data_IF_959226227242
#
_entry.id   IF_959226227242
#
_cell.length_a   1.000
_cell.length_b   1.000
_cell.length_c   1.000
_cell.angle_alpha   90.00
_cell.angle_beta   90.00
_cell.angle_gamma   90.00
#
_symmetry.space_group_name_H-M   'P 1'
#
loop_
_entity.id
_entity.type
_entity.pdbx_description
1 polymer ?
#
# COMPACT_ATOMS: atom_id res chain seq x y z
N UNK A 1 -20.05 -8.08 17.39
CA UNK A 1 -19.79 -7.00 18.11
C UNK A 1 -20.15 -5.62 18.00
N UNK A 2 -20.63 -4.49 18.25
CA UNK A 2 -20.58 -3.20 17.94
C UNK A 2 -18.93 -2.32 17.55
N UNK A 3 -18.29 -2.22 16.63
CA UNK A 3 -17.45 -1.92 16.80
C UNK A 3 -17.15 0.06 17.02
N UNK A 4 -18.70 0.64 15.99
CA UNK A 4 -18.62 1.61 16.07
C UNK A 4 -18.34 2.82 17.75
N UNK A 5 -17.67 3.79 17.97
CA UNK A 5 -17.22 4.64 18.92
C UNK A 5 -18.37 5.10 19.39
N UNK A 6 -18.79 5.68 20.48
CA UNK A 6 -19.51 5.95 21.17
C UNK A 6 -18.77 7.77 21.18
N UNK A 7 -19.55 8.72 20.24
CA UNK A 7 -19.00 10.07 20.17
C UNK A 7 -20.28 11.07 20.79
N UNK A 8 -19.96 12.80 21.17
CA UNK A 8 -20.80 13.13 20.81
C UNK A 8 -21.38 13.87 19.69
N UNK A 9 -22.15 14.83 19.39
CA UNK A 9 -21.91 15.32 17.84
C UNK A 9 -20.71 16.06 17.28
N UNK A 10 -20.37 16.99 18.59
CA UNK A 10 -18.73 17.56 18.23
C UNK A 10 -17.95 17.05 18.02
N UNK A 11 -17.79 15.85 18.63
CA UNK A 11 -16.67 14.74 18.05
C UNK A 11 -16.76 14.42 17.51
N UNK A 12 -17.59 13.78 16.62
CA UNK A 12 -17.91 13.32 15.11
C UNK A 12 -17.50 14.56 14.32
N UNK A 13 -17.84 15.54 14.62
CA UNK A 13 -17.18 16.47 13.16
C UNK A 13 -15.96 17.16 13.33
N UNK A 14 -15.57 17.37 14.58
CA UNK A 14 -13.91 16.82 14.41
C UNK A 14 -13.30 16.15 13.70
N UNK A 15 -13.71 15.12 14.15
CA UNK A 15 -13.03 13.64 13.23
C UNK A 15 -13.57 13.60 11.73
N UNK A 16 -15.00 14.44 11.72
CA UNK A 16 -15.03 14.15 9.94
C UNK A 16 -14.88 15.19 9.45
N UNK A 17 -13.83 16.12 10.13
CA UNK A 17 -13.15 17.43 9.47
C UNK A 17 -11.75 17.13 9.31
N UNK A 18 -11.29 16.23 10.28
CA UNK A 18 -9.53 15.98 10.73
C UNK A 18 -9.22 15.80 9.26
N UNK A 19 -8.07 16.59 9.07
CA UNK A 19 -6.88 16.54 8.10
C UNK A 19 -6.07 15.89 8.68
N UNK A 20 -5.04 15.15 8.62
CA UNK A 20 -3.46 14.46 9.34
C UNK A 20 -2.35 15.79 8.64
N UNK A 21 -1.31 15.21 8.93
CA UNK A 21 0.15 16.12 8.85
C UNK A 21 0.26 15.71 7.71
N UNK A 22 -0.02 14.64 6.49
CA UNK A 22 0.14 14.68 5.06
C UNK A 22 -1.29 15.25 4.16
N UNK A 23 -1.97 16.19 4.92
CA UNK A 23 -2.76 17.21 4.66
C UNK A 23 -4.30 16.08 3.73
N UNK A 24 -4.09 15.11 4.02
CA UNK A 24 -5.22 14.09 3.51
C UNK A 24 -6.51 13.89 4.33
N UNK A 25 -7.94 14.15 3.93
CA UNK A 25 -8.83 13.29 5.15
C UNK A 25 -8.83 12.39 4.71
N UNK A 26 -9.25 11.22 5.94
CA UNK A 26 -8.70 9.74 5.75
C UNK A 26 -9.79 9.18 6.85
N UNK A 27 -10.46 9.76 7.72
CA UNK A 27 -11.04 9.75 8.82
C UNK A 27 -10.78 8.21 9.53
N UNK A 28 -9.49 8.26 9.72
CA UNK A 28 -8.41 7.75 10.84
C UNK A 28 -9.12 8.19 12.05
N UNK A 29 -9.68 8.97 12.55
CA UNK A 29 -10.04 9.21 13.89
C UNK A 29 -11.30 8.66 14.05
N UNK A 30 -11.99 7.83 13.45
CA UNK A 30 -13.50 6.71 13.31
C UNK A 30 -13.12 5.86 13.03
N UNK A 31 -12.12 5.07 12.63
CA UNK A 31 -11.24 3.26 12.27
C UNK A 31 -10.29 3.43 12.87
N UNK A 32 -9.31 4.03 14.02
CA UNK A 32 -8.15 3.76 14.91
C UNK A 32 -8.71 4.37 15.90
N UNK A 33 -9.77 3.60 16.76
CA UNK A 33 -10.40 3.66 17.74
C UNK A 33 -10.23 1.91 18.58
N UNK A 34 -9.60 2.17 20.10
CA UNK A 34 -9.79 1.17 20.57
C UNK A 34 -11.26 0.14 20.42
N UNK A 35 -12.18 0.04 19.61
CA UNK A 35 -13.74 -0.35 19.67
C UNK A 35 -13.71 -1.62 18.06
N UNK A 36 -12.52 -0.84 17.64
CA UNK A 36 -11.92 -1.36 16.20
C UNK A 36 -10.91 -2.02 16.84
N UNK A 37 -9.47 -1.77 16.83
CA UNK A 37 -8.55 -1.76 16.81
C UNK A 37 -8.09 -2.99 17.95
N UNK A 38 -9.07 -3.04 18.68
CA UNK A 38 -9.38 -4.42 20.05
C UNK A 38 -9.90 -5.57 18.83
N UNK A 39 -10.33 -5.68 18.09
CA UNK A 39 -10.79 -7.13 16.89
C UNK A 39 -9.58 -7.63 16.40
N UNK A 40 -9.43 -9.00 17.06
CA UNK A 40 -8.11 -9.75 15.95
C UNK A 40 -8.75 -9.27 14.43
N UNK A 41 -6.98 -9.11 13.61
CA UNK A 41 -6.99 -9.07 12.65
C UNK A 41 -8.34 -8.38 11.75
N UNK A 42 -8.43 -6.79 12.72
CA UNK A 42 -9.61 -5.71 11.95
C UNK A 42 -9.07 -5.31 10.81
N UNK A 43 -7.53 -4.95 10.92
CA UNK A 43 -6.66 -4.72 9.31
C UNK A 43 -6.19 -5.26 8.04
N UNK A 44 -6.65 -6.88 8.08
CA UNK A 44 -6.33 -7.75 7.48
C UNK A 44 -7.56 -8.50 6.62
N UNK A 45 -7.76 -7.57 5.60
CA UNK A 45 -9.18 -7.71 4.88
C UNK A 45 -9.67 -9.78 4.62
N UNK A 46 -8.55 -10.38 4.18
CA UNK A 46 -9.21 -11.75 4.08
C UNK A 46 -9.13 -12.70 5.70
N UNK A 47 -9.06 -11.72 7.03
CA UNK A 47 -9.57 -12.32 8.35
C UNK A 47 -10.65 -11.83 9.17
N UNK A 48 -11.44 -13.25 9.58
CA UNK A 48 -12.96 -12.95 10.00
C UNK A 48 -13.05 -11.80 10.84
N UNK A 49 -12.11 -10.67 11.27
CA UNK A 49 -11.98 -10.02 12.44
C UNK A 49 -12.27 -8.55 11.41
N UNK A 50 -12.24 -8.49 9.98
CA UNK A 50 -12.14 -7.45 9.34
C UNK A 50 -13.88 -7.60 8.79
N UNK A 51 -14.54 -8.67 8.82
CA UNK A 51 -15.66 -8.72 8.61
C UNK A 51 -16.48 -8.35 9.62
N UNK A 52 -16.03 -8.36 10.75
CA UNK A 52 -16.77 -7.85 12.29
C UNK A 52 -16.96 -6.34 11.90
N UNK A 53 -16.34 -5.07 10.75
CA UNK A 53 -16.39 -3.83 10.83
C UNK A 53 -17.73 -3.32 9.93
N UNK A 54 -17.82 -2.32 10.23
CA UNK A 54 -19.13 -1.96 9.42
C UNK A 54 -18.46 -1.89 7.60
N UNK A 55 -19.61 -1.74 6.71
CA UNK A 55 -19.11 -1.60 5.62
C UNK A 55 -18.19 -0.04 5.28
N UNK A 56 -18.76 1.14 5.99
CA UNK A 56 -18.19 2.77 6.14
C UNK A 56 -16.90 1.98 7.07
N UNK A 57 -17.14 1.44 7.43
CA UNK A 57 -15.62 1.14 8.75
C UNK A 57 -14.45 1.03 7.45
N UNK A 58 -14.81 -0.34 6.78
CA UNK A 58 -13.99 -0.91 5.76
C UNK A 58 -13.69 -0.10 4.41
N UNK A 59 -14.54 0.99 4.16
CA UNK A 59 -14.14 2.03 2.91
C UNK A 59 -13.29 2.89 3.62
N UNK A 60 -13.10 3.95 4.89
CA UNK A 60 -12.07 4.24 5.35
C UNK A 60 -11.07 3.82 5.30
N UNK A 61 -11.11 2.47 5.95
CA UNK A 61 -9.35 2.22 5.82
C UNK A 61 -9.29 1.36 4.74
N UNK A 62 -9.87 1.11 3.55
CA UNK A 62 -9.22 0.78 2.15
C UNK A 62 -8.62 2.27 2.45
N UNK A 63 -9.48 2.91 2.14
CA UNK A 63 -9.17 4.46 1.52
C UNK A 63 -7.70 4.67 2.46
N UNK A 64 -7.71 4.72 3.64
CA UNK A 64 -6.20 5.36 4.29
C UNK A 64 -5.40 4.75 4.09
N UNK A 65 -5.40 2.96 3.71
CA UNK A 65 -4.83 2.22 3.23
C UNK A 65 -3.90 2.59 1.63
N UNK A 66 -4.79 2.59 1.14
CA UNK A 66 -4.68 3.63 0.06
C UNK A 66 -3.70 4.51 -0.30
N UNK A 67 -4.26 6.17 0.30
CA UNK A 67 -3.01 6.77 0.81
C UNK A 67 -1.92 6.53 1.32
N UNK A 68 -1.42 5.38 2.38
CA UNK A 68 -0.81 5.39 3.15
C UNK A 68 0.75 4.34 1.88
N UNK A 69 -0.12 3.52 1.19
CA UNK A 69 0.58 2.96 0.30
C UNK A 69 0.96 3.28 -0.78
N UNK A 70 0.23 4.26 -1.49
CA UNK A 70 0.43 5.01 -2.61
C UNK A 70 1.81 6.20 -2.22
N UNK A 71 1.70 6.78 -0.72
CA UNK A 71 2.25 7.58 -0.63
C UNK A 71 3.56 6.76 0.17
N UNK A 72 3.94 5.62 0.10
CA UNK A 72 5.18 4.96 0.29
C UNK A 72 6.19 4.69 -0.50
N UNK A 73 5.76 3.85 -1.85
CA UNK A 73 5.54 3.29 -2.58
C UNK A 73 5.27 3.08 -4.46
N UNK A 74 4.50 4.05 -5.00
CA UNK A 74 3.62 4.69 -5.12
C UNK A 74 2.11 2.88 -5.47
N UNK A 75 1.28 3.43 -6.78
CA UNK A 75 0.19 2.44 -6.79
C UNK A 75 0.46 0.77 -6.71
N UNK A 76 1.46 0.79 -7.27
CA UNK A 76 2.62 -0.60 -7.57
C UNK A 76 2.37 -1.45 -5.95
N UNK A 77 2.55 -0.36 -4.96
CA UNK A 77 2.96 -1.24 -3.52
C UNK A 77 1.68 -1.41 -2.86
N UNK A 78 0.89 -0.35 -3.50
CA UNK A 78 -0.82 -0.89 -3.30
C UNK A 78 -1.15 -2.26 -4.21
N UNK A 79 -1.12 -2.42 -4.79
CA UNK A 79 -1.29 -3.86 -5.88
C UNK A 79 -0.79 -4.79 -5.26
N UNK A 80 0.59 -4.51 -4.69
CA UNK A 80 1.35 -5.71 -4.38
C UNK A 80 0.96 -5.98 -2.71
N UNK A 81 0.90 -5.05 -2.02
CA UNK A 81 0.39 -5.35 -0.97
C UNK A 81 -0.62 -6.40 -0.72
N UNK A 82 -2.05 -5.66 -1.37
CA UNK A 82 -3.40 -6.23 -1.28
C UNK A 82 -3.63 -7.15 -2.56
N UNK A 83 -2.52 -8.14 -3.02
CA UNK A 83 -2.55 -9.16 -3.67
C UNK A 83 -3.97 -9.91 -3.31
N UNK A 84 -4.16 -10.51 -2.76
CA UNK A 84 -5.33 -11.65 -1.84
C UNK A 84 -6.55 -10.98 -1.58
N UNK A 85 -6.53 -9.47 -2.07
CA UNK A 85 -7.60 -8.85 -1.96
C UNK A 85 -8.21 -7.53 -2.45
N UNK A 86 -7.63 -7.49 -3.79
CA UNK A 86 -7.60 -6.54 -5.07
C UNK A 86 -8.85 -6.68 -5.27
N UNK A 87 -9.65 -7.51 -5.19
CA UNK A 87 -11.39 -7.30 -5.62
C UNK A 87 -12.22 -6.55 -4.77
N UNK A 88 -11.29 -6.72 -3.62
CA UNK A 88 -12.21 -5.92 -2.36
C UNK A 88 -12.03 -4.55 -2.47
N UNK A 89 -10.71 -4.41 -2.40
CA UNK A 89 -10.03 -2.55 -2.44
C UNK A 89 -10.66 -2.39 -3.56
N UNK A 90 -10.72 -2.80 -4.87
CA UNK A 90 -11.63 -1.91 -5.84
C UNK A 90 -13.52 -2.02 -6.01
N UNK A 91 -13.48 -2.60 -4.97
CA UNK A 91 -14.80 -2.34 -4.81
C UNK A 91 -15.16 -1.32 -3.83
N UNK A 92 -14.09 -1.78 -2.41
CA UNK A 92 -14.52 -0.47 -1.32
C UNK A 92 -13.85 0.87 -2.13
N UNK A 93 -12.96 1.13 -2.88
CA UNK A 93 -12.67 2.48 -3.36
C UNK A 93 -13.70 3.13 -3.94
N UNK A 94 -14.22 2.21 -4.82
CA UNK A 94 -15.18 2.78 -5.70
C UNK A 94 -16.79 3.31 -5.15
N UNK A 95 -16.58 3.27 -3.32
CA UNK A 95 -17.77 3.39 -2.62
C UNK A 95 -17.77 4.64 -2.18
N UNK A 96 -16.77 5.48 -2.27
CA UNK A 96 -16.33 7.00 -1.89
C UNK A 96 -17.28 7.56 -3.00
N UNK A 97 -17.28 7.15 -4.07
CA UNK A 97 -18.54 8.07 -4.83
C UNK A 97 -17.35 8.99 -5.29
N UNK A 98 -16.55 9.16 -5.56
CA UNK A 98 -15.15 10.28 -5.96
C UNK A 98 -15.32 9.63 -7.18
N UNK A 99 -15.31 10.60 -8.36
CA UNK A 99 -15.62 10.23 -10.03
C UNK A 99 -14.70 10.35 -10.15
N UNK A 100 -13.71 11.19 -10.26
CA UNK A 100 -12.28 11.37 -11.04
C UNK A 100 -11.31 10.84 -10.07
N UNK A 101 -11.66 10.21 -8.54
CA UNK A 101 -10.92 9.58 -8.02
C UNK A 101 -10.83 7.80 -9.17
N UNK A 102 -12.09 7.24 -9.14
CA UNK A 102 -12.74 5.92 -10.15
C UNK A 102 -11.64 6.24 -11.41
N UNK A 103 -12.38 7.31 -12.07
CA UNK A 103 -11.96 7.30 -13.40
C UNK A 103 -10.23 7.57 -13.70
N UNK A 104 -9.89 7.36 -12.34
CA UNK A 104 -8.12 7.00 -12.68
C UNK A 104 -7.34 6.17 -12.44
N UNK A 105 -8.54 5.83 -10.90
CA UNK A 105 -8.02 4.56 -10.38
C UNK A 105 -8.57 2.88 -11.19
N UNK A 106 -9.56 3.21 -11.76
CA UNK A 106 -10.10 1.82 -12.37
C UNK A 106 -8.96 1.76 -13.77
N UNK A 107 -8.58 2.83 -14.33
CA UNK A 107 -7.09 2.25 -15.45
C UNK A 107 -6.16 1.82 -14.93
N UNK A 108 -5.53 2.61 -13.95
CA UNK A 108 -4.45 2.05 -12.95
C UNK A 108 -4.34 0.75 -12.49
N UNK A 109 -5.64 0.28 -12.10
CA UNK A 109 -5.95 -1.15 -11.01
C UNK A 109 -5.79 -2.04 -12.00
N UNK A 110 -6.71 -2.25 -13.28
CA UNK A 110 -6.42 -2.78 -14.57
C UNK A 110 -5.23 -2.91 -15.12
N UNK A 111 -4.55 -1.42 -15.52
CA UNK A 111 -2.84 -1.96 -16.12
C UNK A 111 -2.07 -2.65 -14.94
N UNK A 112 -2.52 -2.80 -13.59
CA UNK A 112 -1.68 -3.42 -12.34
C UNK A 112 -2.13 -4.80 -12.34
N UNK A 113 -3.21 -5.26 -12.48
CA UNK A 113 -4.04 -6.15 -11.93
C UNK A 113 -5.46 -6.76 -12.89
N UNK A 114 -4.96 -6.50 -14.17
CA UNK A 114 -6.07 -6.70 -14.74
C UNK A 114 -7.41 -6.74 -14.70
N UNK A 115 -8.19 -7.29 -14.62
CA UNK A 115 -9.91 -7.74 -14.24
C UNK A 115 -10.28 -7.53 -12.73
N UNK A 116 -10.89 -6.47 -12.49
CA UNK A 116 -11.65 -5.88 -11.33
C UNK A 116 -12.15 -7.40 -11.21
N UNK A 117 -12.96 -7.95 -11.51
CA UNK A 117 -13.89 -9.00 -11.63
C UNK A 117 -13.09 -10.57 -10.84
N UNK A 118 -11.70 -10.55 -11.46
CA UNK A 118 -10.73 -11.40 -10.89
C UNK A 118 -9.44 -10.79 -10.86
N UNK A 119 -8.74 -10.35 -9.89
CA UNK A 119 -7.44 -9.20 -10.67
C UNK A 119 -6.17 -10.34 -9.86
N UNK A 120 -5.33 -10.55 -10.82
CA UNK A 120 -3.86 -11.21 -10.34
C UNK A 120 -2.99 -9.87 -10.56
N UNK A 121 -1.80 -9.85 -9.89
CA UNK A 121 -1.10 -8.74 -10.34
C UNK A 121 -0.55 -9.39 -12.26
N UNK A 122 -0.40 -8.25 -12.42
CA UNK A 122 0.30 -8.63 -13.39
C UNK A 122 1.48 -9.07 -13.23
N UNK A 123 1.82 -10.03 -14.07
CA UNK A 123 3.14 -11.23 -13.60
C UNK A 123 4.67 -10.32 -14.04
N UNK A 124 5.06 -9.57 -13.41
CA UNK A 124 6.62 -9.02 -13.61
C UNK A 124 7.47 -9.79 -14.14
N UNK A 125 7.12 -11.57 -14.15
CA UNK A 125 7.73 -12.76 -14.57
C UNK A 125 8.35 -11.86 -16.02
N UNK A 126 9.98 -12.29 -16.14
CA UNK A 126 10.45 -11.90 -17.45
C UNK A 126 10.39 -13.10 -18.34
N UNK A 127 10.05 -12.54 -19.50
CA UNK A 127 10.24 -13.32 -20.85
C UNK A 127 11.78 -13.31 -21.19
N UNK A 128 12.64 -14.79 -21.48
CA UNK A 128 13.30 -14.79 -21.27
C UNK A 128 14.92 -14.22 -22.80
N UNK A 129 16.32 -14.63 -22.14
CA UNK A 129 17.40 -14.40 -22.50
C UNK A 129 17.64 -13.28 -23.67
N UNK A 130 18.87 -12.47 -23.41
CA UNK A 130 20.79 -13.09 -23.70
C UNK A 130 21.20 -12.38 -22.81
N UNK A 131 22.17 -12.68 -22.87
CA UNK A 131 23.87 -12.30 -22.32
C UNK A 131 24.28 -11.11 -22.51
N UNK A 132 25.11 -10.33 -21.35
CA UNK A 132 26.46 -10.82 -20.79
C UNK A 132 26.67 -9.13 -19.89
N UNK A 133 26.99 -9.38 -19.10
CA UNK A 133 27.54 -7.97 -18.03
C UNK A 133 27.54 -8.41 -16.15
N UNK A 134 29.03 -8.20 -16.13
CA UNK A 134 29.27 -7.82 -14.58
C UNK A 134 28.40 -6.93 -13.94
N UNK A 135 28.33 -6.14 -14.00
CA UNK A 135 27.12 -4.98 -13.19
C UNK A 135 26.02 -5.36 -12.32
N UNK A 136 25.24 -6.30 -12.94
CA UNK A 136 24.02 -7.35 -12.44
C UNK A 136 24.21 -7.86 -11.43
N UNK A 137 25.39 -8.46 -11.19
CA UNK A 137 26.05 -9.50 -10.10
C UNK A 137 26.30 -8.49 -8.88
N UNK A 138 26.88 -7.02 -8.99
CA UNK A 138 27.47 -6.81 -7.50
C UNK A 138 25.66 -5.61 -6.99
N UNK A 139 24.90 -5.52 -7.82
CA UNK A 139 23.62 -4.35 -7.84
C UNK A 139 22.82 -5.60 -6.80
N UNK A 140 22.25 -7.26 -7.54
CA UNK A 140 21.58 -7.91 -6.48
C UNK A 140 22.35 -8.15 -5.15
N UNK A 141 23.56 -8.38 -5.37
CA UNK A 141 24.51 -8.66 -3.99
C UNK A 141 24.10 -8.23 -2.70
N UNK A 142 24.11 -6.14 -3.15
CA UNK A 142 23.98 -5.14 -2.37
C UNK A 142 22.55 -5.32 -1.96
N UNK A 143 21.34 -5.42 -2.76
CA UNK A 143 20.03 -5.15 -2.50
C UNK A 143 19.42 -6.51 -1.66
N UNK A 144 20.41 -7.72 -1.53
CA UNK A 144 20.07 -8.95 -0.83
C UNK A 144 20.40 -8.67 0.30
N UNK A 145 21.73 -8.26 0.64
CA UNK A 145 22.32 -7.85 2.06
C UNK A 145 21.75 -7.20 2.47
N UNK A 146 21.18 -5.88 1.66
CA UNK A 146 20.15 -4.56 2.63
C UNK A 146 18.20 -5.17 2.72
N UNK A 147 18.02 -5.81 2.04
CA UNK A 147 16.96 -6.57 2.35
C UNK A 147 16.47 -7.34 3.17
N UNK A 148 17.50 -8.15 3.51
CA UNK A 148 17.29 -9.07 4.78
C UNK A 148 18.05 -8.32 5.97
N UNK A 149 18.92 -7.53 6.15
CA UNK A 149 19.01 -6.44 7.06
C UNK A 149 17.94 -5.50 7.55
N UNK A 150 17.29 -5.16 6.25
CA UNK A 150 16.12 -4.47 6.56
C UNK A 150 14.65 -4.58 6.90
N UNK A 151 14.21 -5.78 6.35
CA UNK A 151 13.41 -6.86 6.46
C UNK A 151 12.24 -5.97 7.23
N UNK A 152 12.25 -5.53 8.76
CA UNK A 152 11.53 -4.88 9.18
C UNK A 152 11.84 -3.29 9.55
N UNK A 153 12.62 -2.81 8.50
CA UNK A 153 12.50 -1.33 8.94
C UNK A 153 12.87 -0.75 6.90
N UNK A 154 11.74 -1.34 5.79
CA UNK A 154 12.13 -0.79 4.57
C UNK A 154 12.24 0.51 3.85
N UNK A 155 12.26 1.33 4.68
CA UNK A 155 12.57 3.02 4.65
C UNK A 155 14.37 3.16 4.91
N UNK A 156 14.95 2.02 5.68
CA UNK A 156 16.24 2.06 5.76
C UNK A 156 17.50 1.48 5.07
N UNK A 157 16.14 0.98 3.78
CA UNK A 157 17.26 -0.05 2.77
C UNK A 157 17.93 0.85 1.72
N UNK A 158 17.59 2.50 1.31
CA UNK A 158 18.19 2.94 0.78
C UNK A 158 19.78 3.27 1.17
N UNK A 159 19.58 3.75 2.36
CA UNK A 159 20.86 3.91 3.44
C UNK A 159 21.93 2.65 3.69
N UNK A 160 20.97 1.42 3.71
CA UNK A 160 22.43 0.61 3.82
C UNK A 160 22.57 -0.21 2.25
N UNK A 161 22.06 -0.16 1.47
CA UNK A 161 22.48 -0.38 -0.01
C UNK A 161 23.57 0.62 -0.16
N UNK A 162 23.46 1.87 0.23
CA UNK A 162 24.88 2.97 0.22
C UNK A 162 25.83 2.73 1.11
N UNK A 163 26.03 2.00 1.97
CA UNK A 163 26.44 1.41 2.80
C UNK A 163 27.66 0.04 2.26
N UNK A 164 26.81 -0.67 1.70
CA UNK A 164 27.67 -2.00 1.39
C UNK A 164 28.12 -1.04 -0.27
N UNK A 165 27.44 -0.53 -0.93
CA UNK A 165 27.90 0.09 -2.18
C UNK A 165 29.23 0.86 -2.15
N UNK A 166 29.74 0.90 -0.88
CA UNK A 166 31.22 1.72 -0.55
C UNK A 166 32.15 0.07 -0.07
N UNK A 167 31.80 -0.97 -0.52
CA UNK A 167 32.81 -2.16 -0.55
C UNK A 167 33.20 -2.94 -1.44
N UNK A 168 34.53 -2.97 -1.54
CA UNK A 168 35.23 -3.85 -2.79
C UNK A 168 34.29 -5.43 -3.38
N UNK A 169 34.07 -5.68 -4.72
CA UNK A 169 32.80 -6.88 -5.04
C UNK A 169 33.79 -8.17 -4.22
N UNK A 170 34.78 -8.44 -3.59
CA UNK A 170 35.48 -9.41 -3.11
C UNK A 170 34.86 -9.79 -1.70
N UNK A 171 34.53 -8.41 -0.94
CA UNK A 171 34.16 -8.26 0.74
C UNK A 171 32.46 -8.56 0.16
N UNK A 172 31.94 -7.72 -0.70
CA UNK A 172 30.60 -8.17 -0.84
C UNK A 172 29.85 -9.40 -1.29
N UNK A 173 30.91 -9.90 -1.88
CA UNK A 173 30.83 -11.52 -2.19
C UNK A 173 30.71 -11.88 -0.95
N UNK A 174 31.97 -12.10 -0.35
CA UNK A 174 32.16 -13.22 0.84
C UNK A 174 30.88 -12.80 2.28
N UNK A 175 30.28 -11.27 1.95
CA UNK A 175 29.44 -11.26 2.80
C UNK A 175 27.75 -12.15 2.59
N UNK A 176 28.03 -11.87 1.44
CA UNK A 176 26.46 -12.65 0.64
C UNK A 176 27.03 -14.07 0.70
N UNK A 177 27.86 -14.95 0.81
CA UNK A 177 28.04 -16.17 0.93
C UNK A 177 27.94 -16.41 1.91
N UNK A 178 28.46 -15.99 3.03
CA UNK A 178 28.08 -16.00 4.23
C UNK A 178 26.58 -16.05 5.01
N UNK A 179 26.21 -15.47 4.53
CA UNK A 179 24.88 -14.59 4.99
C UNK A 179 23.72 -15.83 4.50
N UNK A 180 24.23 -16.46 3.25
CA UNK A 180 23.74 -18.02 2.13
C UNK A 180 24.05 -19.03 3.50
N UNK A 181 25.14 -19.35 3.77
CA UNK A 181 25.69 -20.46 3.99
C UNK A 181 25.08 -20.47 5.60
N UNK A 182 24.28 -19.47 5.80
CA UNK A 182 23.81 -19.24 7.19
C UNK A 182 22.15 -19.51 7.10
N UNK A 183 21.64 -19.27 6.22
CA UNK A 183 20.30 -19.49 5.83
C UNK A 183 19.31 -17.95 6.19
N UNK A 184 20.20 -17.00 5.97
CA UNK A 184 19.61 -15.57 6.51
C UNK A 184 19.22 -15.07 5.01
N UNK A 185 19.91 -16.12 3.53
CA UNK A 185 19.37 -15.31 2.64
C UNK A 185 19.16 -16.68 1.42
N UNK A 186 18.63 -16.26 0.81
CA UNK A 186 18.09 -18.08 -0.02
C UNK A 186 19.13 -17.90 -1.19
N UNK A 187 20.34 -18.98 -1.76
CA UNK A 187 21.03 -18.73 -3.01
C UNK A 187 20.10 -18.14 -4.06
N UNK A 188 20.59 -17.65 -4.84
CA UNK A 188 20.23 -16.87 -5.95
C UNK A 188 20.84 -18.20 -6.77
N UNK A 189 19.43 -18.72 -7.54
CA UNK A 189 19.73 -19.79 -8.24
C UNK A 189 19.91 -18.98 -9.84
N UNK A 190 21.39 -18.70 -10.56
CA UNK A 190 21.73 -17.94 -11.94
C UNK A 190 20.65 -17.96 -12.54
N UNK A 191 20.04 -16.91 -13.33
CA UNK A 191 18.98 -16.35 -14.15
C UNK A 191 18.79 -14.54 -13.98
N UNK A 192 18.98 -14.40 -15.41
CA UNK A 192 19.89 -12.96 -16.32
C UNK A 192 18.02 -12.68 -16.07
N UNK A 193 17.76 -11.38 -15.55
CA UNK A 193 16.96 -10.18 -16.26
C UNK A 193 17.56 -8.66 -16.49
N UNK A 194 17.19 -8.10 -17.05
CA UNK A 194 16.87 -6.80 -17.51
C UNK A 194 15.94 -6.49 -17.42
N UNK A 195 15.21 -5.54 -16.14
CA UNK A 195 13.97 -5.29 -15.86
C UNK A 195 13.50 -4.36 -16.80
N UNK A 196 12.46 -4.65 -18.11
CA UNK A 196 11.60 -3.55 -18.49
C UNK A 196 9.99 -3.78 -18.11
N UNK A 197 10.16 -2.66 -17.22
CA UNK A 197 8.89 -2.26 -16.74
C UNK A 197 7.63 -2.13 -17.44
N UNK A 198 6.50 -3.52 -17.12
CA UNK A 198 5.54 -3.52 -17.65
C UNK A 198 5.16 -1.78 -18.18
N UNK A 199 4.51 -1.41 -19.11
CA UNK A 199 3.84 0.15 -19.17
C UNK A 199 2.90 0.26 -17.88
N UNK A 200 3.39 0.86 -17.33
CA UNK A 200 2.88 1.30 -16.07
C UNK A 200 2.27 2.98 -16.18
N UNK A 201 1.91 3.33 -17.29
CA UNK A 201 1.78 4.87 -17.80
C UNK A 201 0.00 5.35 -17.25
N UNK A 202 -0.31 4.35 -16.62
CA UNK A 202 -2.17 4.98 -16.03
C UNK A 202 -1.64 4.57 -14.30
N UNK A 203 -0.77 4.18 -13.67
CA UNK A 203 -0.28 4.12 -12.69
C UNK A 203 0.48 5.04 -12.45
N UNK A 204 1.36 5.19 -13.19
CA UNK A 204 2.43 6.22 -12.84
C UNK A 204 1.28 7.80 -12.78
N UNK A 205 0.62 8.18 -13.84
CA UNK A 205 -0.46 8.84 -14.02
C UNK A 205 -1.30 8.90 -13.08
N UNK A 206 -1.59 7.73 -12.33
CA UNK A 206 -2.52 7.96 -11.05
C UNK A 206 -1.53 8.63 -9.98
N UNK A 207 -0.39 7.87 -9.38
CA UNK A 207 0.34 8.74 -8.41
C UNK A 207 0.76 10.50 -8.65
N UNK A 208 1.43 10.20 -10.06
CA UNK A 208 0.87 11.98 -10.07
C UNK A 208 -0.11 12.70 -9.77
N UNK A 209 -1.40 12.80 -10.33
CA UNK A 209 -2.55 13.21 -9.93
C UNK A 209 -2.76 12.94 -8.56
N UNK A 210 -2.12 11.68 -7.96
CA UNK A 210 -2.78 11.69 -6.04
C UNK A 210 -2.33 12.60 -5.56
N UNK A 211 -0.95 12.94 -6.06
CA UNK A 211 0.28 13.91 -4.91
C UNK A 211 -0.26 15.54 -5.21
N UNK A 212 -1.18 16.12 -6.56
CA UNK A 212 -1.61 16.96 -6.40
C UNK A 212 -2.39 17.38 -5.08
N UNK A 213 -2.25 19.15 -5.02
CA UNK A 213 -2.80 19.54 -3.64
C UNK A 213 -4.02 19.99 -3.91
N UNK A 214 -4.65 20.07 -5.30
CA UNK A 214 -6.07 20.16 -5.49
C UNK A 214 -6.52 18.80 -5.02
N UNK A 215 -6.29 17.49 -5.60
CA UNK A 215 -6.17 16.06 -5.21
C UNK A 215 -6.81 15.90 -4.13
N UNK A 216 -5.86 16.36 -3.20
CA UNK A 216 -5.86 16.41 -1.55
C UNK A 216 -6.92 16.85 -0.74
N UNK A 217 -7.18 18.35 -1.29
CA UNK A 217 -8.17 19.42 -0.89
C UNK A 217 -9.77 18.45 -1.42
N UNK A 218 -10.11 18.03 -2.59
CA UNK A 218 -10.91 17.20 -2.99
C UNK A 218 -11.40 16.25 -2.12
N UNK A 219 -10.66 15.61 -1.83
CA UNK A 219 -10.67 14.49 0.11
C UNK A 219 -11.30 15.06 0.53
N UNK A 220 -11.03 16.33 1.15
CA UNK A 220 -12.06 16.58 2.36
C UNK A 220 -13.22 16.99 2.11
N UNK A 221 -13.99 17.19 0.21
CA UNK A 221 -15.23 17.45 0.47
C UNK A 221 -16.05 16.09 -0.30
N UNK A 222 -14.93 14.60 -0.71
CA UNK A 222 -15.70 13.44 -1.04
C UNK A 222 -15.91 12.85 -0.18
N UNK A 223 -15.00 12.77 1.11
CA UNK A 223 -14.36 11.71 1.66
C UNK A 223 -14.95 12.32 3.14
N UNK A 224 -15.25 13.44 3.50
CA UNK A 224 -15.81 14.62 4.09
C UNK A 224 -17.08 14.31 3.74
N UNK A 225 -18.03 14.24 2.60
CA UNK A 225 -19.58 13.94 2.59
C UNK A 225 -19.99 12.34 2.59
N UNK A 226 -18.45 11.64 2.40
CA UNK A 226 -18.98 10.10 2.63
C UNK A 226 -18.68 10.27 4.08
N UNK A 227 -17.76 10.00 5.29
CA UNK A 227 -18.62 9.99 6.75
C UNK A 227 -19.50 10.73 7.54
N UNK A 228 -19.95 12.08 6.54
CA UNK A 228 -21.42 12.25 6.84
C UNK A 228 -22.69 11.33 6.58
N UNK A 229 -22.55 11.15 5.50
CA UNK A 229 -23.75 10.20 5.02
C UNK A 229 -23.70 8.75 5.56
N UNK A 230 -22.81 8.75 6.22
CA UNK A 230 -22.64 7.42 6.81
C UNK A 230 -22.62 7.60 8.59
N UNK A 231 -22.45 7.92 8.80
CA UNK A 231 -22.41 8.41 10.56
C UNK A 231 -22.63 7.30 11.36
N UNK A 232 -23.73 6.77 10.90
CA UNK A 232 -24.56 5.87 11.83
C UNK A 232 -23.89 4.52 11.46
N UNK A 233 -22.85 4.09 10.58
CA UNK A 233 -22.28 3.10 10.55
C UNK A 233 -20.76 3.54 11.25
N UNK A 234 -20.39 4.33 11.13
CA UNK A 234 -19.23 4.92 11.87
C UNK A 234 -19.34 5.27 13.21
N UNK A 235 -19.61 5.61 14.14
CA UNK A 235 -20.13 5.91 15.55
C UNK A 235 -21.69 5.69 15.63
N UNK A 236 -21.74 5.50 17.24
CA UNK A 236 -22.95 6.05 17.81
C UNK A 236 -22.80 7.24 18.62
N UNK A 237 -23.67 8.09 18.18
CA UNK A 237 -23.81 9.51 18.90
C UNK A 237 -24.53 9.75 20.81
N UNK A 238 -23.65 9.81 21.42
CA UNK A 238 -24.49 10.37 23.05
C UNK A 238 -24.91 11.54 22.60
N UNK A 239 -25.95 11.50 23.23
CA UNK A 239 -27.04 12.60 23.19
C UNK A 239 -26.69 13.87 23.99
#
# INVERSE_FOLDING_TARGET
MDTRPTLTPEDFEERATYVDSGWWLTGEGLIHTPSVMNIPGWNLYGHSGNAQLTEAQRVLMMWSDLVGQVANGGFEQFISNYTETLALAHRLIAKLEWPELFERFDPAFREQAGDPANPQPVDLSPWGWEADEPGAHRAHMLDSLARHKTRWRPWARRREMALYDQLSDTILQTLYNMAVSNGEIQPVEKHQVEYEPPPCVAAEAFDTWFYLDSTRQESRHYVGSYIRAHRDQLCRIDG
#
